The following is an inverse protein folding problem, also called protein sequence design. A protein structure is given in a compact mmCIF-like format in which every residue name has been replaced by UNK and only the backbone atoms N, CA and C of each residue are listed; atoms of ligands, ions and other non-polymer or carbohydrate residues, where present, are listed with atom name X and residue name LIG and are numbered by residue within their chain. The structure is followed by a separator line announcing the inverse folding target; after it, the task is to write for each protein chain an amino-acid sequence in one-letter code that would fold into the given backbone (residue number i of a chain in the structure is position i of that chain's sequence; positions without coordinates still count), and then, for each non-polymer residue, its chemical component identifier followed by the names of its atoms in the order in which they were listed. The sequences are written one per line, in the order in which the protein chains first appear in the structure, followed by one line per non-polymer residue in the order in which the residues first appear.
data_IF_361059755593
#
_entry.id   IF_361059755593
#
_cell.length_a   1.000
_cell.length_b   1.000
_cell.length_c   1.000
_cell.angle_alpha   90.00
_cell.angle_beta   90.00
_cell.angle_gamma   90.00
#
_symmetry.space_group_name_H-M   'P 1'
#
loop_
_entity.id
_entity.type
_entity.pdbx_description
1 polymer ?
#
# COMPACT_ATOMS: atom_id res chain seq x y z
N UNK A 1 40.20 39.24 33.34
CA UNK A 1 39.37 38.93 32.52
C UNK A 1 40.09 39.85 30.87
N UNK A 2 41.03 39.60 30.60
CA UNK A 2 41.17 39.86 28.70
C UNK A 2 41.62 38.03 28.25
N UNK A 3 43.17 37.59 29.49
CA UNK A 3 43.18 36.21 29.13
C UNK A 3 41.87 35.19 29.57
N UNK A 4 40.85 35.65 29.79
CA UNK A 4 39.64 34.79 30.23
C UNK A 4 39.15 34.97 28.79
N UNK A 5 38.99 36.16 28.25
CA UNK A 5 37.93 36.51 27.42
C UNK A 5 38.93 35.87 25.94
N UNK A 6 40.21 36.04 26.44
CA UNK A 6 40.93 35.39 24.94
C UNK A 6 40.93 33.60 24.92
N UNK A 7 40.96 33.25 26.37
CA UNK A 7 41.03 31.65 26.71
C UNK A 7 39.41 31.23 25.66
N UNK A 8 38.81 31.72 26.67
CA UNK A 8 37.27 31.23 25.76
C UNK A 8 37.03 31.29 24.36
N UNK A 9 37.48 32.26 24.01
CA UNK A 9 37.64 33.07 22.55
C UNK A 9 38.07 31.26 21.62
N UNK A 10 39.15 31.48 21.93
CA UNK A 10 40.17 30.56 21.63
C UNK A 10 39.90 28.92 21.44
N UNK A 11 39.47 28.75 22.61
CA UNK A 11 38.97 27.01 22.95
C UNK A 11 37.65 26.88 22.16
N UNK A 12 36.55 27.99 21.81
CA UNK A 12 35.33 28.08 21.17
C UNK A 12 35.72 27.51 19.85
N UNK A 13 36.59 28.29 19.18
CA UNK A 13 37.35 28.61 17.94
C UNK A 13 37.51 26.81 17.41
N UNK A 14 38.79 26.44 18.00
CA UNK A 14 39.01 25.53 18.02
C UNK A 14 38.36 23.94 18.30
N UNK A 15 37.04 23.97 18.99
CA UNK A 15 35.94 23.58 18.88
C UNK A 15 34.87 23.54 17.60
N UNK A 16 34.45 24.87 17.60
CA UNK A 16 33.92 24.82 16.02
C UNK A 16 34.51 24.29 14.75
N UNK A 17 35.80 24.73 15.00
CA UNK A 17 36.36 23.95 13.72
C UNK A 17 36.59 22.80 13.86
N UNK A 18 36.61 22.04 14.76
CA UNK A 18 36.56 20.83 15.04
C UNK A 18 34.93 19.92 14.67
N UNK A 19 34.27 20.88 14.94
CA UNK A 19 32.64 20.39 14.96
C UNK A 19 32.27 20.28 13.18
N UNK A 20 32.78 21.39 12.81
CA UNK A 20 32.87 21.94 11.50
C UNK A 20 33.03 20.14 10.54
N UNK A 21 34.39 20.59 10.62
CA UNK A 21 34.78 19.34 10.08
C UNK A 21 34.43 17.64 10.44
N UNK A 22 33.76 17.61 11.36
CA UNK A 22 32.34 16.23 11.53
C UNK A 22 31.27 16.88 11.26
N UNK A 23 30.87 17.66 10.49
CA UNK A 23 29.64 18.09 10.02
C UNK A 23 28.51 18.76 10.84
N UNK A 24 29.04 19.00 11.96
CA UNK A 24 28.39 19.68 13.27
C UNK A 24 28.64 20.91 13.76
N UNK A 25 27.45 21.54 14.10
CA UNK A 25 27.92 23.07 14.61
C UNK A 25 27.35 22.97 16.53
N UNK A 26 28.18 23.93 16.90
CA UNK A 26 28.31 24.43 18.30
C UNK A 26 26.67 24.99 18.57
N UNK A 27 26.21 24.47 19.75
CA UNK A 27 24.65 25.18 20.19
C UNK A 27 25.00 26.36 20.54
N UNK A 28 26.01 26.64 21.18
CA UNK A 28 25.93 27.86 21.69
C UNK A 28 27.71 28.55 21.95
N UNK A 29 27.46 29.94 21.68
CA UNK A 29 28.35 30.49 21.32
C UNK A 29 29.20 31.76 22.43
N UNK A 30 30.59 31.73 22.86
CA UNK A 30 30.84 32.74 24.07
C UNK A 30 30.69 33.86 23.50
N UNK A 31 30.64 34.50 22.76
CA UNK A 31 31.20 35.72 21.95
C UNK A 31 30.15 36.60 22.53
N UNK A 32 28.84 36.01 23.21
CA UNK A 32 28.61 37.42 24.10
C UNK A 32 29.27 37.56 25.51
N UNK A 33 29.56 36.90 26.49
CA UNK A 33 30.36 36.74 27.40
C UNK A 33 31.81 37.14 27.29
N UNK A 34 32.62 37.16 25.86
CA UNK A 34 33.97 37.15 25.64
C UNK A 34 33.60 39.03 25.47
N UNK A 35 32.67 39.61 24.54
CA UNK A 35 32.39 40.80 24.07
C UNK A 35 32.09 41.76 25.67
N UNK A 36 31.30 41.29 26.59
CA UNK A 36 30.95 41.68 27.89
C UNK A 36 32.40 41.80 28.65
N UNK A 37 33.19 40.82 28.66
CA UNK A 37 34.64 41.17 29.49
C UNK A 37 35.36 42.18 28.88
N UNK A 38 35.65 42.01 27.42
CA UNK A 38 36.40 43.26 27.03
C UNK A 38 35.42 45.00 26.89
N UNK A 39 34.30 44.75 27.16
CA UNK A 39 33.55 46.12 27.50
C UNK A 39 33.97 46.78 28.90
N UNK A 40 33.87 45.79 29.57
CA UNK A 40 34.08 46.23 31.26
C UNK A 40 35.66 46.86 31.61
N UNK A 41 36.35 45.79 30.40
CA UNK A 41 38.26 46.27 30.60
C UNK A 41 38.01 47.50 29.91
N UNK A 42 37.14 47.92 28.85
CA UNK A 42 37.12 49.12 28.21
C UNK A 42 36.82 50.38 29.07
N UNK A 43 35.89 50.06 29.93
CA UNK A 43 35.58 51.16 30.86
C UNK A 43 36.21 51.31 32.03
N UNK A 44 36.95 50.46 32.29
CA UNK A 44 37.98 50.66 33.64
C UNK A 44 39.04 51.50 32.91
N UNK A 45 39.77 51.28 32.04
CA UNK A 45 40.24 51.60 31.31
C UNK A 45 40.27 53.74 30.78
N UNK A 46 38.91 53.67 31.02
CA UNK A 46 38.29 55.10 30.71
C UNK A 46 38.29 55.61 32.19
N UNK A 47 37.86 54.79 32.90
CA UNK A 47 37.85 55.37 34.25
C UNK A 47 39.48 55.97 34.63
N UNK A 48 40.41 55.55 34.32
CA UNK A 48 41.50 55.19 34.89
C UNK A 48 42.56 56.61 34.08
N UNK A 49 41.40 56.89 32.99
CA UNK A 49 42.13 58.18 32.40
C UNK A 49 43.37 57.12 30.98
N UNK A 50 43.42 56.08 30.90
CA UNK A 50 44.40 55.56 30.20
C UNK A 50 43.68 55.59 28.55
N UNK A 51 43.52 56.93 28.01
CA UNK A 51 42.26 57.01 27.00
C UNK A 51 43.85 56.24 25.67
N UNK A 52 44.79 55.94 25.50
CA UNK A 52 45.43 55.44 24.42
C UNK A 52 45.32 53.98 24.31
N UNK A 53 45.07 53.05 25.11
CA UNK A 53 44.65 51.80 25.38
C UNK A 53 43.02 51.31 24.66
N UNK A 54 42.18 52.67 24.85
CA UNK A 54 40.68 52.57 25.14
C UNK A 54 40.32 51.61 23.60
N UNK A 55 41.43 52.47 22.28
CA UNK A 55 40.88 51.94 21.21
C UNK A 55 41.18 50.89 20.52
N UNK A 56 42.52 50.19 21.29
CA UNK A 56 42.68 48.67 20.89
C UNK A 56 41.40 47.66 21.92
N UNK A 57 40.97 47.79 22.85
CA UNK A 57 39.81 47.24 23.15
C UNK A 57 38.61 47.58 22.46
N UNK A 58 38.37 48.31 22.09
CA UNK A 58 37.15 48.88 21.53
C UNK A 58 37.05 48.11 19.66
N UNK A 59 37.84 47.80 19.19
CA UNK A 59 38.49 47.55 18.28
C UNK A 59 37.89 45.81 18.29
N UNK A 60 38.81 44.96 19.27
CA UNK A 60 38.42 43.70 20.32
C UNK A 60 36.91 43.91 20.19
N UNK A 61 36.04 44.42 20.95
CA UNK A 61 34.41 44.53 20.76
C UNK A 61 33.99 44.21 19.51
N UNK A 62 34.58 44.89 18.77
CA UNK A 62 33.63 44.95 17.25
C UNK A 62 34.31 43.50 16.55
N UNK A 63 35.49 42.86 16.70
CA UNK A 63 35.70 41.80 15.83
C UNK A 63 35.05 40.77 16.10
N UNK A 64 34.63 40.82 17.78
CA UNK A 64 33.63 39.69 18.61
C UNK A 64 31.83 40.12 18.31
N UNK A 65 31.86 41.04 17.96
CA UNK A 65 30.56 41.50 17.51
C UNK A 65 30.05 40.82 16.35
N UNK A 66 31.22 41.16 15.16
CA UNK A 66 31.43 40.42 13.75
C UNK A 66 31.24 38.82 14.02
N UNK A 67 31.78 38.67 14.65
CA UNK A 67 32.06 37.10 14.80
C UNK A 67 30.25 36.44 15.47
N UNK A 68 29.84 36.94 16.67
CA UNK A 68 28.59 36.90 16.63
C UNK A 68 27.19 37.11 15.87
N UNK A 69 27.63 38.13 14.87
CA UNK A 69 26.61 37.99 13.83
C UNK A 69 26.66 36.60 12.78
N UNK A 70 28.11 36.62 12.42
CA UNK A 70 28.17 35.17 11.98
C UNK A 70 27.66 34.15 12.12
N UNK A 71 28.18 33.64 13.52
CA UNK A 71 27.25 32.90 13.99
C UNK A 71 25.63 33.12 14.05
N UNK A 72 25.28 34.10 14.41
CA UNK A 72 23.39 33.91 14.19
C UNK A 72 23.33 33.92 12.68
N UNK A 73 23.89 34.24 11.81
CA UNK A 73 23.47 34.10 10.71
C UNK A 73 23.62 32.49 10.16
N UNK A 74 25.02 31.58 10.66
CA UNK A 74 24.65 30.40 10.35
C UNK A 74 23.65 29.27 10.79
N UNK A 75 22.99 29.99 11.98
CA UNK A 75 22.39 29.59 12.74
C UNK A 75 20.47 29.74 12.35
N UNK A 76 20.59 30.42 11.43
CA UNK A 76 19.64 31.11 11.26
C UNK A 76 19.35 29.87 9.76
N UNK A 77 20.47 29.84 9.18
CA UNK A 77 20.74 28.83 7.98
C UNK A 77 20.25 27.56 8.14
N UNK A 78 21.01 27.18 9.10
CA UNK A 78 20.71 25.94 9.90
C UNK A 78 19.65 24.92 10.06
N UNK A 79 18.52 25.76 10.70
CA UNK A 79 17.56 25.95 11.18
C UNK A 79 16.46 25.93 9.94
N UNK A 80 16.59 26.73 8.78
CA UNK A 80 15.94 26.92 7.64
C UNK A 80 16.34 25.66 7.06
N UNK A 81 17.39 25.11 6.99
CA UNK A 81 17.81 23.82 6.05
C UNK A 81 17.43 22.47 6.53
N UNK A 82 16.97 22.65 8.26
CA UNK A 82 16.14 21.66 9.09
C UNK A 82 15.01 21.53 8.50
N UNK A 83 14.20 22.72 8.28
CA UNK A 83 12.85 23.15 7.97
C UNK A 83 12.34 22.60 6.54
N UNK A 84 13.12 22.75 5.94
CA UNK A 84 13.25 22.49 4.52
C UNK A 84 13.35 20.59 4.05
N UNK A 85 14.39 20.29 5.10
CA UNK A 85 14.35 18.42 4.93
C UNK A 85 13.12 18.51 5.65
N UNK A 86 12.74 18.43 6.62
CA UNK A 86 11.36 17.94 7.00
C UNK A 86 10.13 18.50 6.17
N UNK A 87 9.88 19.36 5.64
CA UNK A 87 9.24 19.84 4.62
C UNK A 87 8.91 18.70 3.39
N UNK A 88 10.88 18.34 2.74
CA UNK A 88 10.78 17.50 1.94
C UNK A 88 10.29 15.96 2.34
N UNK A 89 10.16 15.50 3.63
CA UNK A 89 10.41 14.46 3.91
C UNK A 89 8.53 13.99 4.04
N UNK A 90 7.61 15.24 4.74
CA UNK A 90 6.23 15.45 4.76
C UNK A 90 5.87 14.45 3.20
N UNK A 91 6.10 15.57 2.38
CA UNK A 91 6.24 15.58 1.10
C UNK A 91 6.09 14.37 0.33
N UNK A 92 7.11 13.20 0.60
CA UNK A 92 7.62 11.91 0.01
C UNK A 92 6.29 11.25 0.76
N UNK A 93 6.10 11.41 2.39
CA UNK A 93 5.82 10.35 3.42
C UNK A 93 4.12 10.79 2.72
N UNK A 94 3.29 12.00 2.33
CA UNK A 94 2.65 12.13 1.58
C UNK A 94 1.94 11.07 0.17
N UNK A 95 3.15 11.32 -0.32
CA UNK A 95 2.65 10.45 -1.76
C UNK A 95 3.11 8.65 -1.84
N UNK A 96 3.80 8.40 -0.83
CA UNK A 96 3.27 7.18 -0.62
C UNK A 96 2.14 6.49 -0.19
N UNK A 97 1.95 6.99 0.98
CA UNK A 97 0.36 6.60 1.64
C UNK A 97 -0.94 6.87 0.64
N UNK A 98 -0.70 7.84 -0.30
CA UNK A 98 -1.43 7.90 -1.50
C UNK A 98 -1.27 6.99 -3.04
N UNK A 99 -0.72 6.64 -3.34
CA UNK A 99 0.18 5.79 -4.18
C UNK A 99 -0.39 4.58 -3.50
N UNK A 100 0.19 4.22 -2.08
CA UNK A 100 -0.24 2.83 -1.95
C UNK A 100 -2.45 2.29 -1.87
N UNK A 101 -2.80 3.39 -1.32
CA UNK A 101 -4.28 3.19 -1.27
C UNK A 101 -4.60 2.96 -2.71
N UNK A 102 -4.33 4.28 -3.78
CA UNK A 102 -4.95 3.84 -5.32
C UNK A 102 -4.37 2.15 -5.31
N UNK A 103 -3.11 1.82 -5.16
CA UNK A 103 -2.99 0.17 -5.72
C UNK A 103 -3.83 -0.80 -4.91
N UNK A 104 -4.33 -0.28 -3.84
CA UNK A 104 -5.16 -1.42 -2.70
C UNK A 104 -6.68 -0.95 -3.15
N UNK A 105 -7.02 -0.53 -3.66
CA UNK A 105 -8.54 -0.36 -4.45
C UNK A 105 -8.31 -0.51 -5.58
N UNK A 106 -7.48 -0.25 -6.93
CA UNK A 106 -7.76 -1.30 -7.96
C UNK A 106 -7.48 -2.86 -7.89
N UNK A 107 -6.15 -3.44 -6.63
CA UNK A 107 -6.49 -4.74 -6.22
C UNK A 107 -7.84 -5.63 -6.07
N UNK A 108 -8.64 -4.75 -4.95
CA UNK A 108 -9.67 -4.90 -4.24
C UNK A 108 -10.81 -5.01 -5.33
N UNK A 109 -10.79 -4.24 -6.48
CA UNK A 109 -11.92 -3.97 -7.43
C UNK A 109 -11.84 -5.27 -8.12
N UNK A 110 -10.51 -5.62 -8.91
CA UNK A 110 -10.05 -6.79 -9.37
C UNK A 110 -10.78 -8.33 -9.00
N UNK A 111 -10.20 -8.19 -7.17
CA UNK A 111 -11.02 -9.35 -6.30
C UNK A 111 -12.07 -9.49 -6.75
N UNK A 112 -13.24 -9.00 -6.32
CA UNK A 112 -14.01 -8.99 -6.60
C UNK A 112 -14.69 -9.13 -8.14
N UNK A 113 -14.18 -8.38 -8.99
CA UNK A 113 -15.03 -9.24 -10.28
C UNK A 113 -14.30 -10.84 -10.42
N UNK A 114 -13.19 -10.99 -9.99
CA UNK A 114 -12.79 -12.28 -10.18
C UNK A 114 -13.71 -13.00 -9.05
N UNK A 115 -14.03 -12.75 -7.58
CA UNK A 115 -14.83 -13.91 -7.08
C UNK A 115 -16.48 -13.68 -7.73
N UNK A 116 -17.06 -12.78 -8.41
CA UNK A 116 -18.08 -12.77 -8.64
C UNK A 116 -18.25 -13.42 -9.98
N UNK A 117 -17.10 -13.67 -10.89
CA UNK A 117 -16.74 -14.87 -12.31
C UNK A 117 -16.98 -16.25 -11.64
N UNK A 118 -16.44 -15.99 -10.57
CA UNK A 118 -16.21 -17.49 -9.85
C UNK A 118 -17.69 -18.03 -9.41
N UNK A 119 -18.29 -17.02 -8.59
CA UNK A 119 -19.45 -17.37 -8.02
C UNK A 119 -20.52 -17.65 -9.22
N UNK A 120 -20.88 -17.20 -10.64
CA UNK A 120 -21.53 -17.34 -11.56
C UNK A 120 -20.77 -18.62 -12.20
N UNK A 121 -19.56 -18.97 -11.71
CA UNK A 121 -19.26 -20.48 -12.76
C UNK A 121 -19.48 -21.51 -11.86
N UNK A 122 -19.70 -21.11 -10.83
CA UNK A 122 -20.25 -22.38 -9.85
C UNK A 122 -21.65 -22.64 -9.66
N UNK A 123 -22.40 -21.09 -9.10
CA UNK A 123 -23.91 -21.42 -9.92
C UNK A 123 -24.44 -22.02 -10.75
N UNK A 124 -23.85 -22.09 -11.98
CA UNK A 124 -24.05 -22.66 -13.44
C UNK A 124 -23.25 -24.12 -13.26
N UNK A 125 -22.30 -24.71 -12.56
CA UNK A 125 -22.26 -26.26 -12.85
C UNK A 125 -22.93 -26.79 -11.57
N UNK A 126 -23.82 -26.12 -10.67
CA UNK A 126 -24.37 -26.45 -9.54
C UNK A 126 -26.07 -26.36 -10.14
N UNK A 127 -26.54 -25.91 -11.19
CA UNK A 127 -27.63 -25.98 -11.86
C UNK A 127 -27.43 -27.01 -12.47
N UNK A 128 -26.06 -27.22 -13.37
CA UNK A 128 -26.11 -29.16 -14.40
C UNK A 128 -26.27 -30.18 -13.54
N UNK A 129 -25.55 -30.18 -12.31
CA UNK A 129 -25.45 -30.68 -10.85
C UNK A 129 -27.22 -31.26 -10.90
N UNK A 130 -28.08 -30.48 -10.39
CA UNK A 130 -29.56 -30.65 -10.12
C UNK A 130 -30.24 -30.91 -10.97
N UNK A 131 -30.24 -30.63 -12.13
CA UNK A 131 -30.90 -31.16 -13.22
C UNK A 131 -30.27 -32.44 -13.49
N UNK A 132 -29.07 -33.01 -13.53
CA UNK A 132 -28.55 -34.59 -13.85
C UNK A 132 -28.78 -35.26 -13.00
N UNK A 133 -28.81 -35.05 -11.38
CA UNK A 133 -29.57 -35.84 -10.89
C UNK A 133 -30.88 -36.19 -10.23
N UNK A 134 -31.32 -35.21 -11.00
CA UNK A 134 -33.23 -35.11 -11.13
C UNK A 134 -33.26 -36.08 -12.37
N UNK A 135 -32.77 -36.02 -13.70
CA UNK A 135 -33.09 -36.85 -14.62
C UNK A 135 -32.73 -38.45 -14.35
N UNK A 136 -31.53 -38.44 -13.70
CA UNK A 136 -31.04 -40.09 -13.49
C UNK A 136 -31.85 -40.60 -12.13
N UNK A 137 -32.54 -39.76 -11.27
CA UNK A 137 -33.21 -40.56 -10.52
C UNK A 137 -34.55 -40.90 -10.90
N UNK A 138 -35.02 -39.85 -11.56
CA UNK A 138 -36.52 -40.06 -12.39
C UNK A 138 -36.28 -41.57 -13.40
N UNK A 139 -34.93 -41.75 -13.86
CA UNK A 139 -34.82 -42.40 -14.90
C UNK A 139 -34.80 -43.93 -14.24
N UNK A 140 -33.62 -44.19 -12.60
CA UNK A 140 -33.65 -45.00 -12.35
C UNK A 140 -34.99 -45.38 -11.67
N UNK A 141 -35.89 -44.67 -10.88
CA UNK A 141 -37.02 -45.02 -10.43
C UNK A 141 -38.02 -45.75 -11.15
N UNK A 142 -38.06 -45.31 -12.12
CA UNK A 142 -38.70 -45.84 -13.69
C UNK A 142 -38.28 -46.80 -13.95
N UNK A 143 -37.03 -47.61 -13.87
CA UNK A 143 -36.13 -48.48 -14.33
C UNK A 143 -36.87 -49.97 -13.25
N UNK A 144 -36.76 -49.25 -12.13
CA UNK A 144 -37.13 -50.39 -10.98
C UNK A 144 -38.54 -50.55 -11.05
N UNK A 145 -39.36 -49.32 -11.31
CA UNK A 145 -40.88 -49.60 -11.43
C UNK A 145 -41.56 -50.76 -12.84
N UNK A 146 -40.77 -50.58 -13.43
CA UNK A 146 -40.73 -51.68 -14.85
C UNK A 146 -40.43 -53.13 -14.47
N UNK A 147 -39.05 -53.45 -14.15
CA UNK A 147 -38.71 -54.61 -13.13
C UNK A 147 -39.61 -55.11 -12.07
N UNK A 148 -40.86 -54.15 -11.66
CA UNK A 148 -41.73 -54.73 -10.72
C UNK A 148 -43.01 -55.04 -11.03
N UNK A 149 -43.21 -55.24 -12.63
CA UNK A 149 -44.10 -55.28 -13.01
C UNK A 149 -45.37 -54.04 -13.63
N UNK A 150 -45.06 -52.70 -13.61
CA UNK A 150 -45.45 -51.63 -13.29
C UNK A 150 -45.33 -51.17 -14.60
N UNK A 151 -46.49 -51.88 -15.39
CA UNK A 151 -46.22 -50.99 -17.00
C UNK A 151 -47.17 -49.80 -17.22
N UNK A 152 -48.14 -49.95 -15.82
CA UNK A 152 -49.34 -48.85 -16.08
C UNK A 152 -48.62 -47.08 -16.13
N UNK A 153 -47.74 -47.02 -15.35
CA UNK A 153 -46.49 -45.84 -14.85
C UNK A 153 -46.24 -45.19 -16.32
N UNK A 154 -46.35 -44.03 -16.49
CA UNK A 154 -46.01 -43.10 -17.64
C UNK A 154 -44.49 -42.80 -17.79
N UNK A 155 -44.47 -43.13 -19.25
CA UNK A 155 -42.09 -43.25 -19.58
C UNK A 155 -41.60 -41.79 -19.61
N UNK A 156 -41.03 -41.73 -18.40
CA UNK A 156 -40.87 -40.15 -18.38
C UNK A 156 -38.80 -40.23 -19.72
N UNK A 157 -38.59 -41.12 -19.94
CA UNK A 157 -37.50 -40.78 -20.94
C UNK A 157 -37.21 -39.91 -21.91
N UNK A 158 -38.96 -39.29 -22.65
CA UNK A 158 -39.17 -37.90 -22.92
C UNK A 158 -39.02 -36.64 -22.94
N UNK A 159 -39.12 -36.70 -21.10
CA UNK A 159 -38.58 -35.65 -20.03
C UNK A 159 -37.72 -35.55 -20.03
N UNK A 160 -36.74 -36.75 -19.77
CA UNK A 160 -34.98 -36.81 -19.55
C UNK A 160 -34.28 -36.35 -20.87
N UNK A 161 -34.54 -36.85 -22.03
CA UNK A 161 -34.07 -36.03 -23.19
C UNK A 161 -34.50 -34.70 -23.31
N UNK A 162 -35.28 -34.25 -23.03
CA UNK A 162 -35.85 -32.65 -23.09
C UNK A 162 -34.36 -32.30 -22.03
N UNK A 163 -34.35 -32.47 -20.83
CA UNK A 163 -33.22 -32.45 -20.08
C UNK A 163 -31.92 -31.94 -20.40
N UNK A 164 -31.47 -33.42 -20.91
CA UNK A 164 -30.12 -33.37 -21.49
C UNK A 164 -30.13 -32.46 -22.46
N UNK A 165 -31.13 -32.35 -23.59
CA UNK A 165 -30.87 -31.18 -24.46
C UNK A 165 -30.66 -29.76 -23.94
N UNK A 166 -31.74 -29.28 -22.99
CA UNK A 166 -31.71 -28.65 -22.04
C UNK A 166 -30.06 -27.98 -21.46
N UNK A 167 -29.28 -28.65 -21.17
CA UNK A 167 -27.91 -28.97 -20.14
C UNK A 167 -27.14 -28.66 -21.73
N UNK A 168 -27.23 -29.49 -22.76
CA UNK A 168 -26.43 -29.35 -23.52
C UNK A 168 -26.34 -28.09 -24.50
N UNK A 169 -27.31 -27.39 -24.55
CA UNK A 169 -27.74 -26.13 -25.58
C UNK A 169 -27.31 -24.79 -24.32
N UNK A 170 -27.15 -24.97 -22.97
CA UNK A 170 -26.92 -24.36 -21.90
C UNK A 170 -25.24 -23.99 -22.23
N UNK A 171 -24.42 -25.51 -22.33
CA UNK A 171 -23.17 -25.21 -22.42
C UNK A 171 -22.53 -25.00 -23.79
N UNK A 172 -22.94 -25.37 -24.79
CA UNK A 172 -22.92 -24.89 -26.12
C UNK A 172 -23.03 -23.30 -25.90
N UNK A 173 -23.68 -22.51 -25.38
CA UNK A 173 -23.69 -21.01 -25.26
C UNK A 173 -22.98 -20.51 -24.66
N UNK A 174 -21.80 -21.26 -23.58
CA UNK A 174 -20.75 -20.76 -23.31
C UNK A 174 -19.66 -21.76 -23.57
N UNK A 175 -19.80 -21.89 -25.16
CA UNK A 175 -18.92 -22.46 -25.69
C UNK A 175 -18.15 -23.64 -25.12
N UNK A 176 -18.84 -24.48 -24.34
CA UNK A 176 -17.79 -25.68 -23.43
C UNK A 176 -18.61 -26.80 -24.48
N UNK A 177 -17.47 -26.91 -25.48
CA UNK A 177 -18.17 -28.28 -26.78
C UNK A 177 -17.80 -29.55 -26.37
N UNK A 178 -16.93 -29.76 -25.67
CA UNK A 178 -16.53 -30.83 -25.16
C UNK A 178 -17.45 -31.30 -24.21
N UNK A 179 -17.96 -30.37 -23.05
CA UNK A 179 -18.58 -31.17 -21.98
C UNK A 179 -20.06 -31.44 -22.53
N UNK A 180 -20.62 -30.51 -23.82
CA UNK A 180 -21.89 -30.50 -24.49
C UNK A 180 -22.06 -31.85 -25.12
N UNK A 181 -20.80 -32.63 -25.79
CA UNK A 181 -20.66 -34.07 -26.54
C UNK A 181 -20.98 -34.78 -25.40
N UNK A 182 -20.59 -35.36 -23.93
CA UNK A 182 -20.73 -36.33 -23.21
C UNK A 182 -22.46 -36.19 -23.17
N UNK A 183 -23.47 -34.69 -22.73
CA UNK A 183 -24.77 -34.51 -22.80
C UNK A 183 -25.51 -35.53 -23.95
N UNK A 184 -24.67 -35.06 -25.48
CA UNK A 184 -25.36 -35.58 -26.63
C UNK A 184 -24.93 -37.19 -26.48
N UNK A 185 -24.75 -38.28 -25.98
CA UNK A 185 -24.24 -39.35 -26.06
C UNK A 185 -25.35 -39.61 -25.30
N UNK A 186 -25.45 -39.04 -23.78
CA UNK A 186 -26.56 -39.81 -23.08
C UNK A 186 -27.78 -39.53 -23.50
N UNK A 187 -27.85 -38.24 -24.38
CA UNK A 187 -29.28 -38.36 -25.02
C UNK A 187 -29.64 -39.13 -25.74
N UNK A 188 -28.41 -40.10 -26.71
CA UNK A 188 -28.65 -41.07 -27.31
C UNK A 188 -29.13 -42.57 -26.46
N UNK A 189 -28.46 -42.15 -25.62
CA UNK A 189 -28.51 -43.59 -24.99
C UNK A 189 -30.19 -43.65 -24.52
N UNK A 190 -30.74 -42.60 -23.89
CA UNK A 190 -31.69 -42.11 -23.62
C UNK A 190 -33.11 -42.47 -24.94
N UNK A 191 -32.37 -41.82 -25.74
CA UNK A 191 -33.51 -42.38 -27.18
C UNK A 191 -33.79 -43.65 -27.49
N UNK A 192 -32.69 -44.69 -26.91
CA UNK A 192 -32.55 -45.71 -27.24
C UNK A 192 -33.14 -46.75 -26.45
N UNK A 193 -33.37 -46.19 -25.27
CA UNK A 193 -34.01 -46.65 -23.93
C UNK A 193 -35.60 -46.63 -24.67
N UNK A 194 -35.97 -45.56 -24.62
CA UNK A 194 -37.53 -44.79 -25.39
C UNK A 194 -38.09 -45.80 -26.21
N UNK A 195 -37.50 -45.87 -27.25
CA UNK A 195 -37.13 -47.36 -28.25
C UNK A 195 -37.53 -48.79 -27.91
N UNK A 196 -36.90 -48.75 -26.68
CA UNK A 196 -37.13 -50.25 -26.17
C UNK A 196 -38.18 -50.49 -25.71
N UNK A 197 -38.61 -49.28 -25.04
CA UNK A 197 -39.89 -49.11 -23.76
C UNK A 197 -41.27 -49.10 -24.93
N UNK A 198 -41.14 -48.55 -25.82
CA UNK A 198 -41.94 -48.93 -26.69
C UNK A 198 -42.36 -50.21 -27.32
N UNK A 199 -41.73 -50.72 -28.00
CA UNK A 199 -41.26 -52.55 -27.82
C UNK A 199 -42.09 -53.40 -27.00
N UNK A 200 -41.65 -52.78 -25.43
CA UNK A 200 -42.22 -53.76 -24.69
C UNK A 200 -43.77 -53.74 -24.40
N UNK A 201 -44.38 -52.07 -24.79
CA UNK A 201 -45.60 -52.05 -24.94
C UNK A 201 -46.90 -52.61 -25.55
N UNK A 202 -46.19 -52.48 -27.21
CA UNK A 202 -47.00 -53.34 -27.94
C UNK A 202 -46.76 -54.47 -27.82
#
# INVERSE_FOLDING_TARGET
MVNEADKMAREYELAMKKAIKEGSIIETSPYHEVIQLYEKVRNLLIEKGWKDQVPIYTNQINIYYEKLEKYNKLKQIEAQKLEKQKAIEEMHKIKEEGTQIANNIEKMKILEETKKKEMEVQIFIKQIDEMVNNAERTAREYEVALRKGQFERSCPYPEIINTYEKIRNMLLERGLKDDAAIYTTQIQAYKEKLVKDKRLRE
#
